data_IF_903463576207
#
_entry.id   IF_903463576207
#
_cell.length_a   1.000
_cell.length_b   1.000
_cell.length_c   1.000
_cell.angle_alpha   90.00
_cell.angle_beta   90.00
_cell.angle_gamma   90.00
#
_symmetry.space_group_name_H-M   'P 1'
#
loop_
_entity.id
_entity.type
_entity.pdbx_description
1 polymer ?
#
# COMPACT_ATOMS: atom_id res chain seq x y z
N UNK A 1 27.34 6.86 41.51
CA UNK A 1 28.20 7.96 40.81
C UNK A 1 26.84 8.59 39.80
N UNK A 2 26.30 9.38 40.57
CA UNK A 2 25.33 10.83 39.91
C UNK A 2 25.92 11.64 38.88
N UNK A 3 25.16 12.01 37.89
CA UNK A 3 25.34 13.30 37.20
C UNK A 3 24.22 13.61 36.56
N UNK A 4 23.37 14.13 37.13
CA UNK A 4 22.65 15.17 36.63
C UNK A 4 23.22 16.57 36.04
N UNK A 5 22.79 16.77 34.96
CA UNK A 5 22.52 18.18 34.26
C UNK A 5 21.42 18.93 33.80
N UNK A 6 20.62 19.67 34.50
CA UNK A 6 19.44 20.66 34.60
C UNK A 6 19.97 22.07 34.23
N UNK A 7 19.65 22.44 33.16
CA UNK A 7 19.71 23.90 33.08
C UNK A 7 18.26 24.60 31.99
N UNK A 8 17.87 25.29 32.35
CA UNK A 8 17.05 26.14 32.13
C UNK A 8 16.20 26.27 30.57
N UNK A 9 15.18 27.21 30.79
CA UNK A 9 14.28 27.03 29.40
C UNK A 9 14.78 28.30 28.66
N UNK A 10 14.59 28.07 27.42
CA UNK A 10 14.80 29.43 26.51
C UNK A 10 13.03 30.40 26.36
N UNK A 11 12.85 31.82 26.22
CA UNK A 11 11.59 32.04 25.52
C UNK A 11 11.53 32.39 24.58
N UNK A 12 10.13 32.01 24.55
CA UNK A 12 9.30 32.53 23.30
C UNK A 12 9.22 34.18 21.88
N UNK A 13 9.40 34.05 21.70
CA UNK A 13 9.43 35.34 20.76
C UNK A 13 9.63 34.75 19.22
N UNK A 14 8.45 35.06 18.05
CA UNK A 14 9.09 34.87 16.83
C UNK A 14 7.25 34.49 16.08
N UNK A 15 6.79 35.55 16.29
CA UNK A 15 5.33 35.67 14.97
C UNK A 15 5.87 35.23 13.54
N UNK A 16 5.36 34.21 13.20
CA UNK A 16 5.56 34.22 11.91
C UNK A 16 3.86 34.51 11.49
N UNK A 17 4.02 35.72 10.29
CA UNK A 17 2.68 36.07 9.90
C UNK A 17 2.10 35.28 8.63
N UNK A 18 1.05 35.07 8.43
CA UNK A 18 0.63 34.48 7.34
C UNK A 18 -0.22 35.52 6.17
N UNK A 19 0.91 35.79 5.14
CA UNK A 19 0.69 36.36 4.26
C UNK A 19 0.03 35.08 3.19
N UNK A 20 -1.44 35.85 3.02
CA UNK A 20 -2.47 34.88 2.02
C UNK A 20 -2.08 35.45 0.61
N UNK A 21 -1.36 34.78 -0.10
CA UNK A 21 -1.53 35.55 -1.62
C UNK A 21 -2.44 35.05 -2.62
N UNK A 22 -3.21 36.03 -2.62
CA UNK A 22 -4.55 36.00 -3.65
C UNK A 22 -3.97 36.04 -5.09
N UNK A 23 -4.08 35.14 -6.24
CA UNK A 23 -3.96 34.98 -7.37
C UNK A 23 -5.10 35.86 -8.18
N UNK A 24 -4.76 36.87 -8.97
CA UNK A 24 -5.99 37.59 -9.89
C UNK A 24 -6.03 36.38 -11.08
N UNK A 25 -7.46 35.90 -11.57
CA UNK A 25 -7.97 35.37 -12.79
C UNK A 25 -7.89 36.35 -13.91
N UNK A 26 -6.85 35.83 -14.79
CA UNK A 26 -7.01 36.51 -16.13
C UNK A 26 -7.92 36.48 -17.34
N UNK A 27 -8.81 37.48 -17.49
CA UNK A 27 -9.93 36.79 -18.31
C UNK A 27 -9.14 36.76 -19.86
N UNK A 28 -9.71 35.62 -20.75
CA UNK A 28 -9.10 35.85 -22.26
C UNK A 28 -10.45 36.62 -22.94
N UNK A 29 -10.10 37.66 -23.78
CA UNK A 29 -10.98 38.17 -24.83
C UNK A 29 -10.30 38.85 -25.53
N UNK A 30 -10.38 38.70 -27.20
CA UNK A 30 -9.52 39.33 -27.76
C UNK A 30 -8.87 38.18 -28.87
N UNK A 31 -9.76 37.93 -30.14
CA UNK A 31 -8.56 37.50 -31.14
C UNK A 31 -8.38 38.42 -32.16
N UNK A 32 -7.19 38.16 -32.85
CA UNK A 32 -6.84 39.15 -33.99
C UNK A 32 -6.86 38.98 -35.42
N UNK A 33 -7.19 39.32 -35.70
CA UNK A 33 -7.21 39.67 -37.34
C UNK A 33 -5.92 39.56 -38.44
N UNK A 34 -6.06 38.26 -39.47
CA UNK A 34 -4.27 38.78 -40.05
C UNK A 34 -4.63 40.02 -40.83
N UNK A 35 -3.16 40.61 -40.49
CA UNK A 35 -2.99 41.54 -41.92
C UNK A 35 -1.30 42.06 -41.62
N UNK A 36 -0.08 42.13 -42.53
CA UNK A 36 0.70 42.67 -42.94
C UNK A 36 1.59 41.57 -42.82
N UNK A 37 2.63 40.98 -43.96
CA UNK A 37 4.18 40.80 -44.50
C UNK A 37 4.87 42.30 -44.04
N UNK A 38 5.51 42.06 -42.80
CA UNK A 38 6.88 42.74 -43.23
C UNK A 38 7.94 42.57 -42.40
N UNK A 39 8.96 42.47 -42.38
CA UNK A 39 10.71 42.64 -41.97
C UNK A 39 10.62 43.15 -40.32
N UNK A 40 11.66 42.13 -39.55
CA UNK A 40 12.26 42.81 -38.58
C UNK A 40 12.43 41.98 -37.75
N UNK A 41 13.31 41.32 -37.07
CA UNK A 41 14.30 41.47 -35.81
C UNK A 41 13.84 39.43 -35.46
N UNK A 42 15.09 38.43 -35.42
CA UNK A 42 14.81 37.08 -35.11
C UNK A 42 15.27 37.45 -33.47
N UNK A 43 13.72 37.74 -33.08
CA UNK A 43 13.74 37.20 -31.31
C UNK A 43 13.52 36.06 -30.77
N UNK A 44 14.21 35.58 -30.44
CA UNK A 44 15.23 34.03 -30.21
C UNK A 44 13.94 33.99 -28.76
N UNK A 45 13.33 32.96 -29.02
CA UNK A 45 12.59 32.70 -27.74
C UNK A 45 13.07 32.33 -26.49
N UNK A 46 13.50 32.30 -25.91
CA UNK A 46 14.00 31.95 -24.79
C UNK A 46 13.36 30.54 -24.18
N UNK A 47 13.26 29.41 -24.74
CA UNK A 47 12.67 28.33 -23.77
C UNK A 47 13.06 28.17 -22.62
N UNK A 48 12.06 28.54 -21.54
CA UNK A 48 12.62 28.22 -20.54
C UNK A 48 13.00 26.81 -20.21
N UNK A 49 14.19 26.53 -19.23
CA UNK A 49 14.83 25.75 -19.07
C UNK A 49 13.90 24.25 -18.30
N UNK A 50 13.37 23.09 -19.16
CA UNK A 50 12.87 21.99 -18.74
C UNK A 50 13.40 21.67 -17.23
N UNK A 51 12.84 22.06 -15.78
CA UNK A 51 13.75 21.08 -14.71
C UNK A 51 13.87 19.70 -14.95
N UNK A 52 15.52 19.34 -14.72
CA UNK A 52 15.63 17.98 -14.94
C UNK A 52 15.06 17.46 -14.34
N UNK A 53 14.26 16.36 -15.37
CA UNK A 53 13.46 14.83 -14.83
C UNK A 53 14.36 14.14 -13.87
N UNK A 54 14.44 14.30 -12.45
CA UNK A 54 15.17 13.50 -11.31
C UNK A 54 14.57 12.17 -11.37
N UNK A 55 15.01 10.68 -12.01
CA UNK A 55 14.65 10.07 -11.96
C UNK A 55 14.94 9.75 -10.60
N UNK A 56 13.42 8.86 -10.15
CA UNK A 56 13.70 9.05 -8.43
C UNK A 56 14.25 7.17 -8.09
N UNK A 57 15.49 7.68 -7.43
CA UNK A 57 16.21 6.52 -6.64
C UNK A 57 15.39 5.49 -6.00
N UNK A 58 14.19 5.38 -6.14
CA UNK A 58 13.38 4.56 -6.09
C UNK A 58 12.56 4.30 -6.71
N UNK A 59 12.10 2.76 -7.60
CA UNK A 59 11.43 2.34 -8.51
C UNK A 59 10.07 2.56 -7.82
N UNK A 60 9.13 2.49 -7.63
CA UNK A 60 7.52 2.54 -7.18
C UNK A 60 7.32 0.50 -7.50
N UNK A 61 7.93 0.66 -9.10
CA UNK A 61 7.36 -0.96 -9.24
C UNK A 61 7.78 -1.49 -8.44
N UNK A 62 9.69 -1.91 -9.06
CA UNK A 62 10.04 -2.66 -7.83
C UNK A 62 9.72 -2.93 -6.64
N UNK A 63 9.28 -2.06 -5.74
CA UNK A 63 8.96 -2.19 -4.38
C UNK A 63 7.39 -2.80 -4.23
N UNK A 64 6.29 -2.68 -5.45
CA UNK A 64 5.55 -3.06 -5.25
C UNK A 64 5.45 -4.64 -5.59
N UNK A 65 6.33 -5.03 -6.66
CA UNK A 65 6.57 -6.45 -7.44
C UNK A 65 7.45 -7.00 -6.04
N UNK A 66 8.30 -6.64 -5.30
CA UNK A 66 8.79 -6.99 -3.86
C UNK A 66 8.12 -7.14 -2.87
N UNK A 67 6.97 -6.23 -2.63
CA UNK A 67 5.66 -6.53 -1.56
C UNK A 67 4.52 -7.67 -2.20
N UNK A 68 4.25 -7.72 -3.53
CA UNK A 68 3.40 -8.89 -3.67
C UNK A 68 4.02 -10.00 -3.73
N UNK A 69 5.64 -10.39 -4.26
CA UNK A 69 6.21 -11.44 -3.57
C UNK A 69 5.94 -11.92 -2.55
N UNK A 70 6.71 -11.46 -1.29
CA UNK A 70 6.72 -11.33 -0.12
C UNK A 70 5.16 -11.66 0.58
N UNK A 71 3.84 -11.57 -0.11
CA UNK A 71 2.40 -11.26 0.05
C UNK A 71 2.15 -12.70 -0.11
N UNK A 72 2.72 -13.18 -1.77
CA UNK A 72 2.44 -14.39 -2.03
C UNK A 72 2.93 -15.58 -1.20
N UNK A 73 4.49 -15.22 -0.47
CA UNK A 73 5.08 -16.46 0.24
C UNK A 73 4.70 -16.91 1.46
N UNK A 74 4.20 -15.42 2.11
CA UNK A 74 3.86 -15.74 3.24
C UNK A 74 2.68 -16.70 3.71
N UNK A 75 2.02 -16.93 3.42
CA UNK A 75 0.80 -17.97 3.55
C UNK A 75 1.23 -19.50 3.27
N UNK A 76 2.33 -19.72 2.55
CA UNK A 76 2.76 -20.68 1.99
C UNK A 76 4.09 -21.44 2.96
N UNK A 77 5.18 -20.16 2.54
CA UNK A 77 5.84 -20.50 4.03
C UNK A 77 5.48 -21.07 5.40
N UNK A 78 4.56 -20.06 5.56
CA UNK A 78 3.98 -20.36 7.08
C UNK A 78 3.47 -21.58 7.41
N UNK A 79 2.52 -22.23 6.21
CA UNK A 79 1.96 -23.47 6.18
C UNK A 79 2.81 -24.69 6.16
N UNK A 80 3.99 -24.46 5.57
CA UNK A 80 4.87 -25.36 5.17
C UNK A 80 6.25 -25.66 6.24
N UNK A 81 6.29 -24.69 7.54
CA UNK A 81 6.56 -24.61 8.62
C UNK A 81 6.04 -25.63 9.62
N UNK A 82 4.31 -25.01 9.56
CA UNK A 82 3.97 -25.56 11.04
C UNK A 82 3.48 -27.02 10.94
N UNK A 83 4.34 -27.79 11.76
CA UNK A 83 4.07 -28.83 12.31
C UNK A 83 2.47 -29.09 12.94
N UNK A 84 1.87 -28.17 13.21
CA UNK A 84 0.16 -28.51 13.41
C UNK A 84 -0.64 -27.86 12.74
N UNK A 85 -2.16 -28.09 12.50
CA UNK A 85 -3.36 -27.35 11.52
C UNK A 85 -2.85 -26.16 12.46
N UNK A 86 -3.02 -25.09 11.77
CA UNK A 86 -3.50 -23.65 11.56
C UNK A 86 -4.81 -23.13 11.62
N UNK A 87 -5.66 -22.67 12.35
CA UNK A 87 -6.69 -21.70 12.43
C UNK A 87 -7.22 -20.55 11.29
N UNK A 88 -5.47 -19.77 11.91
CA UNK A 88 -4.90 -18.79 11.02
C UNK A 88 -3.65 -18.34 10.69
N UNK A 89 -3.36 -17.67 9.43
CA UNK A 89 -1.80 -17.61 9.51
C UNK A 89 -1.44 -16.73 10.47
N UNK A 90 -2.16 -16.26 11.45
CA UNK A 90 -1.42 -15.25 12.82
C UNK A 90 -1.89 -16.24 13.67
N UNK A 91 -2.30 -17.12 13.62
CA UNK A 91 -2.24 -18.41 14.24
C UNK A 91 -0.90 -19.33 14.72
N UNK A 92 -0.16 -18.85 13.59
CA UNK A 92 1.45 -19.06 13.42
C UNK A 92 2.25 -18.69 14.41
N UNK A 93 1.83 -17.65 14.78
CA UNK A 93 2.47 -17.11 16.67
C UNK A 93 2.78 -18.11 17.26
N UNK A 94 2.40 -18.94 17.39
CA UNK A 94 1.86 -20.30 18.31
C UNK A 94 2.85 -21.69 17.93
N UNK A 95 3.40 -21.30 16.72
CA UNK A 95 3.85 -22.28 16.28
C UNK A 95 5.79 -22.60 15.66
N UNK A 96 6.53 -23.13 15.64
CA UNK A 96 7.50 -23.34 14.58
C UNK A 96 8.00 -22.19 13.70
N UNK A 97 6.94 -21.97 12.48
CA UNK A 97 6.27 -20.42 12.19
C UNK A 97 6.53 -18.48 11.90
N UNK A 98 6.01 -19.50 13.87
CA UNK A 98 6.19 -17.51 14.30
C UNK A 98 7.18 -16.70 14.10
N UNK A 99 8.69 -16.80 13.75
CA UNK A 99 9.86 -16.50 13.23
C UNK A 99 9.18 -15.71 11.74
N UNK A 100 9.18 -16.68 11.40
CA UNK A 100 9.02 -16.00 8.91
C UNK A 100 7.81 -15.57 9.33
N UNK A 101 6.56 -15.47 10.14
CA UNK A 101 5.26 -15.05 10.02
C UNK A 101 5.88 -13.24 10.33
N UNK A 102 6.55 -13.45 11.68
CA UNK A 102 7.08 -12.00 12.56
C UNK A 102 7.92 -11.49 11.63
N UNK A 103 9.16 -11.74 10.84
CA UNK A 103 9.71 -11.74 9.83
C UNK A 103 9.41 -10.67 8.26
N UNK A 104 8.34 -11.72 8.13
CA UNK A 104 7.71 -11.44 7.05
C UNK A 104 7.20 -10.26 7.09
N UNK A 105 6.79 -9.77 8.06
CA UNK A 105 5.43 -8.72 8.21
C UNK A 105 6.28 -7.11 8.29
N UNK A 106 7.63 -7.83 9.01
CA UNK A 106 8.63 -7.07 9.34
C UNK A 106 9.00 -5.86 8.14
N UNK A 107 9.38 -7.36 6.77
CA UNK A 107 9.62 -7.15 6.05
C UNK A 107 8.72 -6.35 4.98
N UNK A 108 7.38 -6.40 4.96
CA UNK A 108 6.47 -5.66 4.58
C UNK A 108 5.97 -4.28 4.78
N UNK A 109 6.15 -4.29 6.10
CA UNK A 109 6.19 -3.42 7.18
C UNK A 109 7.50 -2.08 6.64
N UNK A 110 8.82 -2.49 6.12
CA UNK A 110 9.73 -1.65 5.79
C UNK A 110 9.39 -1.45 4.21
N UNK A 111 8.80 -2.37 3.81
CA UNK A 111 8.77 -2.15 1.96
C UNK A 111 7.77 -1.23 1.60
N UNK A 112 6.96 -0.96 2.73
CA UNK A 112 5.57 -0.51 2.55
C UNK A 112 6.02 1.28 3.03
N UNK A 113 7.20 1.13 3.99
CA UNK A 113 7.62 2.46 4.57
C UNK A 113 8.13 2.88 3.34
N UNK A 114 9.00 2.44 2.46
CA UNK A 114 9.63 2.85 1.80
C UNK A 114 8.92 3.55 0.39
N UNK A 115 7.70 2.89 0.25
CA UNK A 115 6.81 3.29 -1.06
C UNK A 115 5.88 4.59 -0.39
N UNK A 116 6.42 5.60 -1.28
CA UNK A 116 5.11 6.68 -1.58
C UNK A 116 4.05 6.92 -2.51
N UNK A 117 4.47 6.31 -3.57
CA UNK A 117 3.37 6.29 -5.02
C UNK A 117 3.05 7.65 -5.21
N UNK A 118 1.78 7.53 -5.71
CA UNK A 118 2.27 8.71 -6.72
C UNK A 118 1.77 10.25 -6.24
N UNK A 119 0.57 9.79 -4.86
CA UNK A 119 0.11 11.09 -4.22
C UNK A 119 0.67 11.15 -2.75
N UNK A 120 0.28 12.27 -2.37
CA UNK A 120 0.42 12.45 -0.86
C UNK A 120 -0.88 11.09 -0.36
N UNK A 121 -2.07 11.20 -0.33
CA UNK A 121 -2.82 10.23 -0.07
C UNK A 121 -2.34 8.73 -0.21
N UNK A 122 -1.73 8.35 -1.16
CA UNK A 122 -0.68 7.05 -1.17
C UNK A 122 0.01 6.77 -0.67
N UNK A 123 0.81 8.26 -0.29
CA UNK A 123 1.82 8.09 0.94
C UNK A 123 1.30 7.80 2.29
N UNK A 124 0.37 8.41 2.76
CA UNK A 124 -0.03 8.11 4.12
C UNK A 124 -0.50 7.13 4.03
N UNK A 125 -1.38 6.69 2.99
CA UNK A 125 -2.07 5.18 3.37
C UNK A 125 -0.65 4.05 3.62
N UNK A 126 0.50 4.30 2.67
CA UNK A 126 1.55 3.25 3.27
C UNK A 126 1.94 3.18 4.20
N UNK A 127 2.07 4.72 4.82
CA UNK A 127 2.87 4.38 5.93
C UNK A 127 1.77 4.12 7.06
N UNK A 128 0.11 4.44 6.72
CA UNK A 128 -0.63 3.56 8.06
C UNK A 128 -0.24 1.55 7.63
N UNK A 129 -0.33 1.48 6.50
CA UNK A 129 -0.16 0.25 6.06
C UNK A 129 1.23 -0.66 6.84
N UNK A 130 2.26 0.16 6.99
CA UNK A 130 3.28 -0.39 7.32
C UNK A 130 3.43 -0.46 8.76
N UNK A 131 2.97 0.44 9.53
CA UNK A 131 2.41 0.38 11.35
C UNK A 131 1.72 -0.88 11.32
N UNK A 132 0.69 -0.96 10.73
CA UNK A 132 -0.05 -1.67 10.89
C UNK A 132 0.38 -3.03 10.63
N UNK A 133 1.60 -3.10 9.65
CA UNK A 133 2.09 -4.73 9.42
C UNK A 133 2.89 -4.74 10.25
N UNK A 134 3.47 -3.74 11.44
CA UNK A 134 4.57 -4.01 12.36
C UNK A 134 3.54 -3.89 13.63
N UNK A 135 2.50 -3.48 13.71
CA UNK A 135 2.01 -4.48 15.00
C UNK A 135 1.72 -5.69 14.62
N UNK A 136 0.74 -6.00 14.07
CA UNK A 136 0.47 -7.04 13.41
C UNK A 136 1.57 -8.36 14.09
N UNK A 137 2.77 -8.05 13.49
CA UNK A 137 4.30 -8.76 13.57
C UNK A 137 4.47 -8.89 15.33
N UNK A 138 4.35 -7.37 15.78
CA UNK A 138 4.83 -7.58 17.69
C UNK A 138 3.64 -7.72 18.44
N UNK A 139 1.91 -7.78 18.02
CA UNK A 139 1.08 -8.49 18.94
C UNK A 139 0.48 -9.14 18.49
N UNK A 140 0.43 -10.41 19.46
CA UNK A 140 -0.09 -11.86 19.04
C UNK A 140 -1.71 -12.23 19.19
N UNK A 141 -2.20 -12.75 18.03
CA UNK A 141 -3.91 -12.69 17.97
C UNK A 141 -3.74 -13.73 19.59
N UNK A 142 -5.14 -13.87 19.44
CA UNK A 142 -5.40 -14.93 20.26
C UNK A 142 -5.21 -16.32 19.77
N UNK A 143 -4.83 -17.56 20.68
CA UNK A 143 -5.01 -18.53 20.42
C UNK A 143 -6.43 -19.56 20.34
N UNK A 144 -6.70 -20.73 19.42
CA UNK A 144 -7.92 -20.95 19.63
C UNK A 144 -8.34 -21.82 20.49
N UNK A 145 -7.82 -21.90 21.60
CA UNK A 145 -8.41 -22.10 22.88
C UNK A 145 -8.53 -20.79 24.14
N UNK A 146 -7.84 -20.06 23.82
CA UNK A 146 -7.59 -18.69 24.72
C UNK A 146 -8.11 -17.61 24.24
N UNK A 147 -9.03 -17.02 25.56
CA UNK A 147 -9.90 -16.06 25.80
C UNK A 147 -9.28 -14.66 24.82
N UNK A 148 -9.80 -13.92 24.83
CA UNK A 148 -9.60 -12.74 23.24
C UNK A 148 -9.51 -11.43 24.45
N UNK A 149 -7.64 -11.19 24.62
CA UNK A 149 -7.18 -10.37 25.52
C UNK A 149 -7.01 -9.09 24.69
N UNK A 150 -6.43 -7.88 25.91
CA UNK A 150 -5.78 -6.49 24.88
C UNK A 150 -4.67 -6.77 23.70
N UNK A 151 -4.17 -8.08 24.04
CA UNK A 151 -3.03 -8.18 23.02
C UNK A 151 -3.32 -8.97 21.29
N UNK A 152 -4.42 -9.42 21.85
CA UNK A 152 -5.52 -9.99 20.58
C UNK A 152 -5.92 -8.92 19.91
N UNK A 153 -7.13 -8.20 20.74
CA UNK A 153 -7.67 -6.77 20.22
C UNK A 153 -6.84 -5.70 19.59
N UNK A 154 -5.33 -5.34 20.01
CA UNK A 154 -4.64 -4.80 19.31
C UNK A 154 -4.22 -5.33 17.77
N UNK A 155 -4.31 -6.90 17.86
CA UNK A 155 -3.55 -7.24 17.02
C UNK A 155 -4.65 -7.39 15.66
N UNK A 156 -6.00 -7.99 15.96
CA UNK A 156 -7.28 -7.48 14.95
C UNK A 156 -7.47 -6.25 14.27
N UNK A 157 -7.39 -5.35 15.40
CA UNK A 157 -7.82 -4.22 14.73
C UNK A 157 -6.35 -3.36 14.06
N UNK A 158 -5.20 -3.82 13.77
CA UNK A 158 -3.74 -3.20 12.87
C UNK A 158 -4.27 -4.36 11.76
N UNK A 159 -4.42 -5.88 12.22
CA UNK A 159 -5.09 -7.08 10.51
C UNK A 159 -6.07 -5.78 10.05
N UNK A 160 -7.48 -5.91 10.29
CA UNK A 160 -8.25 -5.08 10.04
C UNK A 160 -7.88 -3.60 8.75
N UNK A 161 -6.98 -2.79 9.52
CA UNK A 161 -6.39 -1.66 9.29
C UNK A 161 -5.83 -2.28 7.95
N UNK A 162 -4.89 -3.19 8.17
CA UNK A 162 -3.80 -3.30 7.06
C UNK A 162 -4.38 -4.21 5.81
N UNK A 163 -5.74 -5.05 5.72
CA UNK A 163 -6.13 -5.37 4.65
C UNK A 163 -6.90 -4.19 4.44
N UNK A 164 -7.66 -3.91 4.94
CA UNK A 164 -8.75 -2.27 4.25
C UNK A 164 -7.40 -1.57 3.63
N UNK A 165 -6.44 -0.91 4.08
CA UNK A 165 -5.21 -0.61 3.22
C UNK A 165 -4.89 -1.17 1.58
N UNK A 166 -4.85 -2.02 1.65
CA UNK A 166 -4.16 -2.99 0.89
C UNK A 166 -5.30 -3.20 -0.22
N UNK A 167 -6.52 -3.03 0.19
CA UNK A 167 -7.93 -3.16 -0.66
C UNK A 167 -8.43 -1.90 -1.51
N UNK A 168 -7.68 -0.92 -0.64
CA UNK A 168 -7.78 0.77 -0.95
C UNK A 168 -6.80 0.77 -2.35
N UNK A 169 -5.35 0.18 -1.87
CA UNK A 169 -4.52 0.36 -2.98
C UNK A 169 -4.92 -0.15 -4.56
N UNK A 170 -5.69 -1.20 -4.57
CA UNK A 170 -6.16 -2.24 -5.83
C UNK A 170 -7.12 -1.28 -6.09
N UNK A 171 -8.63 -0.56 -5.58
CA UNK A 171 -9.23 -0.35 -5.54
C UNK A 171 -9.47 0.96 -6.56
N UNK A 172 -8.31 1.35 -5.50
CA UNK A 172 -8.06 3.39 -5.84
C UNK A 172 -6.90 3.49 -7.19
N UNK A 173 -6.06 3.95 -6.22
CA UNK A 173 -4.78 4.26 -7.01
C UNK A 173 -4.71 3.39 -8.15
N UNK A 174 -4.35 2.03 -8.07
CA UNK A 174 -4.13 1.19 -9.32
C UNK A 174 -4.98 1.53 -10.24
N UNK A 175 -6.19 1.58 -9.74
CA UNK A 175 -7.26 1.59 -10.88
C UNK A 175 -7.83 3.24 -11.74
N UNK A 176 -7.03 4.16 -11.08
CA UNK A 176 -7.60 5.43 -11.53
C UNK A 176 -7.22 5.46 -12.51
N UNK A 177 -5.69 4.91 -13.38
CA UNK A 177 -5.13 5.59 -14.57
C UNK A 177 -5.70 4.40 -15.60
N UNK A 178 -6.71 3.28 -15.69
CA UNK A 178 -6.80 2.35 -15.88
C UNK A 178 -8.20 1.92 -16.07
N UNK A 179 -9.30 2.99 -15.48
CA UNK A 179 -10.52 2.50 -15.48
C UNK A 179 -10.95 2.76 -17.31
N UNK A 180 -12.10 2.16 -17.78
CA UNK A 180 -12.57 2.65 -19.05
C UNK A 180 -11.57 2.88 -20.41
N UNK A 181 -10.30 1.88 -20.26
CA UNK A 181 -9.75 1.49 -20.98
C UNK A 181 -9.39 0.27 -21.50
N UNK A 182 -8.81 -0.42 -22.94
CA UNK A 182 -9.01 -1.19 -23.74
C UNK A 182 -7.51 -2.18 -23.77
N UNK A 183 -7.82 -2.95 -23.99
CA UNK A 183 -6.53 -3.60 -23.84
C UNK A 183 -5.55 -3.80 -22.77
N UNK A 184 -4.47 -3.89 -22.95
CA UNK A 184 -3.42 -4.50 -21.83
C UNK A 184 -3.85 -3.43 -20.23
N UNK A 185 -4.12 -2.45 -20.51
CA UNK A 185 -4.51 -1.47 -19.24
C UNK A 185 -5.78 -1.63 -18.83
N UNK A 186 -7.06 -2.09 -19.49
CA UNK A 186 -7.84 -2.25 -19.35
C UNK A 186 -7.96 -3.78 -18.18
N UNK A 187 -7.13 -4.90 -19.02
CA UNK A 187 -6.61 -6.05 -18.31
C UNK A 187 -6.16 -6.05 -17.16
N UNK A 188 -5.68 -5.01 -16.61
CA UNK A 188 -5.14 -4.58 -15.42
C UNK A 188 -6.02 -4.28 -14.13
N UNK A 189 -7.03 -3.42 -14.86
CA UNK A 189 -7.95 -2.50 -14.42
C UNK A 189 -9.18 -3.39 -13.45
N UNK A 190 -9.06 -4.65 -14.55
CA UNK A 190 -9.96 -5.89 -13.99
C UNK A 190 -9.46 -6.55 -13.05
N UNK A 191 -7.96 -7.05 -12.88
CA UNK A 191 -7.10 -7.92 -12.01
C UNK A 191 -7.34 -7.32 -10.55
N UNK A 192 -7.09 -5.49 -10.69
CA UNK A 192 -7.02 -5.01 -9.91
C UNK A 192 -8.53 -4.68 -8.29
N UNK A 193 -9.51 -4.57 -9.53
CA UNK A 193 -11.13 -4.58 -9.43
C UNK A 193 -11.40 -6.01 -8.61
N UNK A 194 -11.32 -7.14 -9.22
CA UNK A 194 -11.26 -8.61 -8.66
C UNK A 194 -10.66 -8.80 -7.71
N UNK A 195 -9.32 -8.44 -7.74
CA UNK A 195 -8.52 -8.47 -6.16
C UNK A 195 -8.59 -8.00 -5.16
N UNK A 196 -8.96 -6.94 -5.22
CA UNK A 196 -9.94 -5.75 -4.30
C UNK A 196 -11.05 -6.10 -4.01
N UNK A 197 -12.38 -6.75 -4.37
CA UNK A 197 -13.46 -7.29 -3.89
C UNK A 197 -13.35 -8.54 -3.34
N UNK A 198 -12.31 -9.46 -4.06
CA UNK A 198 -11.70 -10.94 -3.00
C UNK A 198 -11.46 -10.38 -1.75
N UNK A 199 -10.46 -9.33 -1.57
CA UNK A 199 -10.30 -9.16 -0.20
C UNK A 199 -11.31 -8.67 0.61
N UNK A 200 -11.90 -7.97 0.60
CA UNK A 200 -13.03 -7.05 0.91
C UNK A 200 -14.12 -8.56 1.14
N UNK A 201 -14.56 -9.32 0.28
CA UNK A 201 -15.35 -10.43 0.58
C UNK A 201 -14.44 -11.43 1.56
N UNK A 202 -13.29 -11.72 1.38
CA UNK A 202 -12.77 -12.45 2.59
C UNK A 202 -12.98 -12.08 3.98
N UNK A 203 -12.51 -10.74 3.97
CA UNK A 203 -12.94 -9.63 5.50
C UNK A 203 -13.97 -10.12 5.75
N UNK A 204 -15.31 -9.95 4.86
CA UNK A 204 -16.53 -9.70 5.60
C UNK A 204 -16.88 -11.49 6.20
N UNK A 205 -16.48 -12.33 5.44
CA UNK A 205 -16.79 -13.96 5.63
C UNK A 205 -15.95 -13.99 6.78
N UNK A 206 -14.58 -13.71 7.06
CA UNK A 206 -14.29 -14.16 8.91
C UNK A 206 -15.07 -13.35 9.69
N UNK A 207 -15.30 -12.02 9.14
CA UNK A 207 -15.98 -11.34 10.47
C UNK A 207 -17.67 -11.73 10.41
N UNK A 208 -18.15 -12.33 9.92
CA UNK A 208 -19.26 -12.82 9.77
C UNK A 208 -19.78 -13.95 10.33
N UNK A 209 -18.22 -14.85 9.90
CA UNK A 209 -18.32 -16.43 10.10
C UNK A 209 -18.01 -16.39 12.02
N UNK A 210 -16.82 -15.23 12.36
CA UNK A 210 -17.06 -14.94 13.91
C UNK A 210 -18.14 -14.82 14.78
N UNK A 211 -19.01 -13.95 13.81
CA UNK A 211 -20.28 -13.49 14.26
C UNK A 211 -21.57 -14.56 14.33
N UNK A 212 -21.89 -15.50 13.69
CA UNK A 212 -22.66 -16.18 13.37
C UNK A 212 -22.15 -17.88 13.88
N UNK A 213 -20.94 -17.95 13.71
CA UNK A 213 -21.15 -19.37 13.76
C UNK A 213 -20.12 -19.75 15.08
N UNK A 214 -20.23 -21.27 15.31
CA UNK A 214 -19.29 -21.57 16.74
C UNK A 214 -18.22 -21.58 16.36
N UNK A 215 -17.45 -20.87 17.35
CA UNK A 215 -15.83 -20.44 17.64
C UNK A 215 -15.38 -21.85 16.37
N UNK A 216 -15.39 -23.14 17.79
CA UNK A 216 -15.07 -24.71 16.64
C UNK A 216 -15.33 -25.03 15.96
N UNK A 217 -16.50 -24.86 14.91
CA UNK A 217 -17.12 -25.02 13.44
C UNK A 217 -16.00 -24.30 12.63
N UNK A 218 -15.64 -22.71 12.89
CA UNK A 218 -14.43 -21.86 12.34
C UNK A 218 -13.45 -22.40 11.94
N UNK A 219 -12.75 -22.96 13.07
CA UNK A 219 -11.60 -23.42 13.75
C UNK A 219 -11.37 -24.88 12.83
N UNK A 220 -12.53 -25.69 12.50
CA UNK A 220 -12.53 -27.23 12.16
C UNK A 220 -12.58 -26.96 10.64
N UNK A 221 -13.06 -25.48 9.75
CA UNK A 221 -12.91 -26.04 8.32
C UNK A 221 -12.08 -24.62 8.20
N UNK A 222 -11.41 -24.23 9.24
CA UNK A 222 -10.24 -23.39 8.52
C UNK A 222 -10.69 -22.46 7.74
N UNK A 223 -11.76 -21.84 8.44
CA UNK A 223 -12.45 -20.35 7.57
C UNK A 223 -11.51 -19.14 7.13
N UNK A 224 -11.02 -19.18 8.70
CA UNK A 224 -10.46 -17.91 8.73
C UNK A 224 -8.59 -17.50 7.76
N UNK A 225 -8.23 -19.07 8.41
CA UNK A 225 -7.13 -19.25 7.20
C UNK A 225 -7.29 -19.11 5.81
N UNK A 226 -8.26 -19.92 5.65
CA UNK A 226 -8.37 -19.96 3.63
C UNK A 226 -8.76 -18.58 3.08
N UNK A 227 -9.64 -17.57 4.38
CA UNK A 227 -10.31 -16.40 3.29
C UNK A 227 -9.05 -15.60 3.25
N UNK A 228 -7.93 -15.45 4.21
CA UNK A 228 -6.76 -14.99 4.45
C UNK A 228 -5.90 -15.18 3.51
N UNK A 229 -5.58 -16.90 3.37
CA UNK A 229 -4.59 -17.44 2.44
C UNK A 229 -5.31 -16.04 0.99
N UNK A 230 -6.45 -16.57 0.36
CA UNK A 230 -7.26 -15.89 -0.64
C UNK A 230 -6.83 -14.49 -0.73
N UNK A 231 -7.35 -13.35 0.06
CA UNK A 231 -7.06 -12.52 0.08
C UNK A 231 -5.47 -12.20 0.25
N UNK A 232 -4.62 -12.66 0.85
CA UNK A 232 -3.39 -12.28 1.05
C UNK A 232 -2.37 -13.17 -1.05
N UNK A 233 -2.90 -13.89 -1.99
CA UNK A 233 -2.81 -14.55 -2.77
C UNK A 233 -3.66 -12.84 -3.74
N UNK A 234 -4.65 -12.62 -3.97
CA UNK A 234 -5.24 -11.42 -4.55
C UNK A 234 -4.19 -10.18 -4.20
N UNK A 235 -4.18 -10.23 -3.33
CA UNK A 235 -3.67 -9.00 -2.62
C UNK A 235 -1.71 -9.17 -3.44
N UNK A 236 -1.23 -10.05 -3.32
CA UNK A 236 -0.05 -10.33 -4.12
C UNK A 236 0.22 -10.07 -5.50
N UNK A 237 -0.77 -10.79 -6.18
CA UNK A 237 -1.45 -10.95 -7.80
C UNK A 237 -1.89 -9.36 -8.13
N UNK A 238 -2.42 -8.48 -7.45
CA UNK A 238 -2.59 -6.95 -7.73
C UNK A 238 -1.21 -6.16 -7.91
N UNK A 239 -0.33 -6.70 -6.38
CA UNK A 239 1.06 -5.86 -6.39
C UNK A 239 1.97 -6.55 -7.48
N UNK A 240 2.05 -7.02 -7.40
CA UNK A 240 2.96 -7.86 -8.88
C UNK A 240 2.45 -6.91 -10.30
N UNK A 241 0.89 -7.54 -10.57
CA UNK A 241 0.69 -6.53 -11.96
C UNK A 241 0.79 -5.31 -11.68
N UNK A 242 0.89 -4.23 -10.40
CA UNK A 242 1.00 -2.99 -10.48
C UNK A 242 3.06 -2.64 -10.20
N UNK A 243 3.30 -3.74 -10.05
CA UNK A 243 4.92 -3.66 -10.02
C UNK A 243 5.04 -3.88 -11.77
N UNK A 244 4.51 -3.80 -12.80
CA UNK A 244 4.56 -3.93 -14.36
C UNK A 244 5.50 -4.91 -14.84
N UNK A 245 5.87 -5.44 -14.50
CA UNK A 245 7.06 -6.64 -14.94
C UNK A 245 6.16 -7.92 -15.84
N UNK A 246 5.11 -7.81 -15.80
CA UNK A 246 4.59 -8.77 -17.12
C UNK A 246 4.32 -8.16 -18.03
N UNK A 247 4.94 -8.26 -19.44
CA UNK A 247 5.13 -8.27 -20.88
C UNK A 247 3.29 -8.42 -21.54
N UNK A 248 2.77 -9.37 -20.63
CA UNK A 248 0.86 -9.35 -21.68
C UNK A 248 0.47 -8.93 -20.85
N UNK A 249 0.08 -8.01 -19.72
CA UNK A 249 0.03 -6.44 -19.16
C UNK A 249 0.17 -5.18 -19.40
N UNK A 250 1.60 -5.02 -19.97
CA UNK A 250 2.25 -3.40 -19.77
C UNK A 250 2.76 -3.70 -21.26
N UNK A 251 2.73 -1.96 -21.76
CA UNK A 251 3.02 -1.78 -22.85
C UNK A 251 4.88 -1.41 -22.70
N UNK A 252 5.61 -1.37 -23.69
CA UNK A 252 6.81 -1.78 -23.71
C UNK A 252 8.08 -0.78 -23.18
N UNK A 253 6.99 0.39 -23.37
CA UNK A 253 7.73 2.00 -22.70
C UNK A 253 7.54 1.76 -20.75
N UNK A 254 6.30 1.21 -21.18
CA UNK A 254 5.85 1.18 -18.86
C UNK A 254 6.67 0.40 -18.38
N UNK A 255 7.00 -0.85 -19.07
CA UNK A 255 8.00 -1.84 -18.39
C UNK A 255 8.50 -1.65 -17.54
N UNK A 256 8.33 -2.26 -15.99
CA UNK A 256 9.97 -2.67 -15.44
C UNK A 256 10.75 -3.51 -16.06
N UNK A 257 12.02 -2.95 -15.89
CA UNK A 257 13.09 -3.30 -16.56
C UNK A 257 14.39 -3.83 -15.17
N UNK A 258 14.57 -4.78 -15.28
CA UNK A 258 15.29 -5.08 -13.84
C UNK A 258 16.57 -5.70 -14.98
N UNK A 259 17.47 -4.63 -14.70
CA UNK A 259 18.96 -4.39 -15.20
C UNK A 259 18.94 -4.70 -16.71
#
# INVERSE_FOLDING_TARGET
>A
MNFFYRIGPQPLTGICNFQRESKPAVIFSGAPTQEGLSHGHGASVKMPALKPHQKPVFDYRALRLMVGLVALALPVVVKAIASTPISSISASYYTEARDVFVGLLFVIGALMWAYNGHTQMEKWVSKIASISAIIVAIFPTACDICPSDLKSAIHYVAAVVLFSTIAYFCLGPFKKNTKGQKGKKGRRALVYTACGWIIIGCMLVVGLSKLTLPVELVNALAITFIAEFIALWAFGAAWIVAGKVIPQLVDKDDQLILF
#
